data_IF_042969904470
#
_entry.id   IF_042969904470
#
_cell.length_a   1.000
_cell.length_b   1.000
_cell.length_c   1.000
_cell.angle_alpha   90.00
_cell.angle_beta   90.00
_cell.angle_gamma   90.00
#
_symmetry.space_group_name_H-M   'P 1'
#
loop_
_entity.id
_entity.type
_entity.pdbx_description
1 polymer ?
#
# COMPACT_ATOMS: atom_id res chain seq x y z
N UNK A 1 12.35 -8.18 15.68
CA UNK A 1 11.96 -8.08 16.30
C UNK A 1 11.39 -6.56 16.49
N UNK A 2 10.06 -6.18 15.73
CA UNK A 2 9.72 -4.26 15.70
C UNK A 2 8.77 -4.74 16.83
N UNK A 3 9.13 -4.17 17.98
CA UNK A 3 8.18 -4.06 18.49
C UNK A 3 7.17 -2.41 18.11
N UNK A 4 6.38 -2.79 17.16
CA UNK A 4 5.32 -1.64 16.99
C UNK A 4 4.10 -0.73 17.75
N UNK A 5 5.20 0.04 19.14
CA UNK A 5 4.66 0.95 20.14
C UNK A 5 4.20 2.05 19.36
N UNK A 6 3.38 2.01 18.89
CA UNK A 6 1.99 3.03 18.39
C UNK A 6 1.46 2.32 18.56
N UNK A 7 0.12 2.51 20.14
CA UNK A 7 -0.87 2.70 20.45
C UNK A 7 -1.65 2.67 18.69
N UNK A 8 -2.59 1.75 18.29
CA UNK A 8 -3.19 2.44 16.95
C UNK A 8 -4.54 3.12 17.84
N UNK A 9 -4.50 4.01 16.25
CA UNK A 9 -5.54 4.93 16.74
C UNK A 9 -6.60 4.03 16.48
N UNK A 10 -7.70 3.16 17.59
CA UNK A 10 -8.90 2.85 17.09
C UNK A 10 -9.64 2.99 16.10
N UNK A 11 -9.32 2.28 15.24
CA UNK A 11 -9.99 2.52 13.55
C UNK A 11 -11.78 3.29 13.91
N UNK A 12 -12.21 3.81 13.40
CA UNK A 12 -13.51 4.69 13.57
C UNK A 12 -14.43 2.84 13.01
N UNK A 13 -14.00 2.29 12.50
CA UNK A 13 -14.47 0.61 12.02
C UNK A 13 -14.66 0.23 13.24
N UNK A 14 -14.16 0.04 14.61
CA UNK A 14 -14.11 -0.35 15.85
C UNK A 14 -15.07 -0.11 16.16
N UNK A 15 -15.76 1.38 16.34
CA UNK A 15 -16.64 2.35 17.01
C UNK A 15 -17.60 1.99 16.52
N UNK A 16 -17.88 1.75 14.82
CA UNK A 16 -19.30 1.25 14.04
C UNK A 16 -19.55 0.10 14.65
N UNK A 17 -18.37 -0.95 14.23
CA UNK A 17 -18.82 -2.65 14.47
C UNK A 17 -19.54 -2.87 15.90
N UNK A 18 -19.30 -1.67 16.86
CA UNK A 18 -19.71 -1.87 18.59
C UNK A 18 -21.04 -1.48 18.20
N UNK A 19 -21.82 -0.49 17.59
CA UNK A 19 -22.60 0.29 17.31
C UNK A 19 -23.72 -0.78 16.82
N UNK A 20 -23.37 -1.34 15.74
CA UNK A 20 -23.94 -2.50 15.07
C UNK A 20 -24.20 -3.41 15.76
N UNK A 21 -23.76 -3.86 16.30
CA UNK A 21 -23.68 -5.46 17.19
C UNK A 21 -24.82 -4.76 18.49
N UNK A 22 -24.90 -3.32 18.69
CA UNK A 22 -25.52 -3.13 19.92
C UNK A 22 -27.60 -3.01 19.17
N UNK A 23 -27.29 -2.42 18.25
CA UNK A 23 -29.04 -2.64 17.61
C UNK A 23 -28.57 -3.83 17.37
N UNK A 24 -28.23 -5.30 16.23
CA UNK A 24 -28.70 -6.59 16.55
C UNK A 24 -28.89 -6.99 18.07
N UNK A 25 -28.57 -6.73 18.94
CA UNK A 25 -28.50 -7.39 20.38
C UNK A 25 -30.12 -6.27 21.13
N UNK A 26 -30.51 -5.08 20.86
CA UNK A 26 -31.48 -4.56 20.93
C UNK A 26 -32.72 -4.91 19.83
N UNK A 27 -32.63 -5.13 18.89
CA UNK A 27 -33.30 -6.15 18.14
C UNK A 27 -33.72 -6.83 18.38
N UNK A 28 -33.20 -8.23 18.48
CA UNK A 28 -33.04 -9.44 18.89
C UNK A 28 -33.67 -9.82 20.54
N UNK A 29 -33.61 -8.51 21.70
CA UNK A 29 -34.59 -8.99 22.80
C UNK A 29 -35.72 -8.35 22.00
N UNK A 30 -35.90 -7.19 21.49
CA UNK A 30 -37.88 -7.03 21.22
C UNK A 30 -38.19 -8.14 20.38
N UNK A 31 -37.51 -8.94 19.51
CA UNK A 31 -38.15 -10.02 18.72
C UNK A 31 -38.49 -11.13 19.94
N UNK A 32 -37.66 -11.21 21.04
CA UNK A 32 -37.49 -12.39 21.64
C UNK A 32 -38.50 -11.67 22.74
N UNK A 33 -39.50 -10.51 23.05
CA UNK A 33 -39.68 -10.54 23.99
C UNK A 33 -41.16 -10.49 23.19
N UNK A 34 -41.73 -9.83 22.01
CA UNK A 34 -42.59 -9.98 21.12
C UNK A 34 -42.84 -11.45 20.77
N UNK A 35 -42.15 -12.25 20.58
CA UNK A 35 -42.69 -13.83 20.37
C UNK A 35 -43.24 -14.36 21.71
N UNK A 36 -42.33 -14.01 22.86
CA UNK A 36 -42.62 -14.95 24.11
C UNK A 36 -44.30 -14.23 24.65
N UNK A 37 -44.28 -12.98 24.15
CA UNK A 37 -45.85 -12.74 25.06
C UNK A 37 -46.44 -13.05 23.75
N UNK A 38 -46.46 -13.00 22.69
CA UNK A 38 -47.62 -13.89 21.42
C UNK A 38 -47.97 -15.02 21.90
N UNK A 39 -46.93 -15.96 22.58
CA UNK A 39 -46.75 -17.27 22.96
C UNK A 39 -47.56 -17.51 24.49
N UNK A 40 -47.30 -16.75 25.34
CA UNK A 40 -48.12 -16.23 26.94
C UNK A 40 -48.35 -14.94 27.21
N UNK A 41 -49.58 -14.56 26.35
CA UNK A 41 -50.40 -13.06 27.13
C UNK A 41 -49.92 -13.17 28.42
N UNK A 42 -49.92 -12.18 28.72
CA UNK A 42 -49.80 -11.14 29.92
C UNK A 42 -51.02 -11.94 30.77
N UNK A 43 -52.35 -12.28 30.85
CA UNK A 43 -53.06 -12.74 31.33
C UNK A 43 -53.06 -14.30 31.69
N UNK A 44 -52.55 -14.63 31.43
CA UNK A 44 -52.25 -16.42 30.90
C UNK A 44 -50.87 -16.75 31.33
N UNK A 45 -49.97 -15.34 32.41
CA UNK A 45 -48.96 -15.84 32.81
C UNK A 45 -49.08 -16.43 34.32
N UNK A 46 -48.90 -17.59 34.85
CA UNK A 46 -48.40 -18.54 35.93
C UNK A 46 -47.35 -18.81 36.24
N UNK A 47 -46.93 -18.96 37.84
CA UNK A 47 -45.64 -19.84 37.94
C UNK A 47 -45.30 -21.15 37.48
N UNK A 48 -46.08 -21.54 37.36
CA UNK A 48 -46.18 -22.85 36.42
C UNK A 48 -45.30 -22.53 34.77
N UNK A 49 -46.22 -21.50 34.15
CA UNK A 49 -45.37 -21.63 32.69
C UNK A 49 -44.17 -20.62 32.37
N UNK A 50 -44.39 -19.60 33.86
CA UNK A 50 -43.09 -19.00 33.57
C UNK A 50 -41.91 -19.25 32.82
N UNK A 51 -41.26 -20.31 33.65
CA UNK A 51 -40.26 -21.21 32.88
C UNK A 51 -40.22 -21.59 30.82
N UNK A 52 -41.19 -21.70 31.09
CA UNK A 52 -41.35 -21.77 29.47
C UNK A 52 -41.69 -20.62 28.49
N UNK A 53 -42.13 -19.08 29.18
CA UNK A 53 -42.16 -17.95 28.68
C UNK A 53 -40.76 -17.51 28.76
N UNK A 54 -39.61 -17.80 29.92
CA UNK A 54 -38.22 -17.59 29.86
C UNK A 54 -37.32 -18.06 28.77
N UNK A 55 -38.01 -19.16 28.50
CA UNK A 55 -36.65 -20.36 27.61
C UNK A 55 -37.73 -20.08 26.43
N UNK A 56 -38.57 -20.02 25.83
CA UNK A 56 -38.72 -19.00 24.58
C UNK A 56 -38.32 -17.51 24.42
N UNK A 57 -38.35 -16.73 25.05
CA UNK A 57 -37.68 -15.41 24.89
C UNK A 57 -36.38 -15.57 24.64
N UNK A 58 -35.73 -16.35 25.19
CA UNK A 58 -34.09 -16.55 25.40
C UNK A 58 -33.53 -17.58 23.48
N UNK A 59 -34.70 -18.39 23.34
CA UNK A 59 -34.58 -18.85 22.03
C UNK A 59 -34.57 -18.08 20.85
N UNK A 60 -35.27 -16.99 20.78
CA UNK A 60 -36.41 -16.45 20.12
C UNK A 60 -34.98 -15.42 20.12
N UNK A 61 -34.89 -14.72 21.06
CA UNK A 61 -33.84 -13.68 21.16
C UNK A 61 -32.32 -14.52 20.36
N UNK A 62 -31.97 -15.34 20.74
CA UNK A 62 -30.54 -15.80 19.85
C UNK A 62 -30.80 -16.40 18.90
N UNK A 63 -32.32 -16.49 18.35
CA UNK A 63 -31.86 -16.97 16.67
C UNK A 63 -31.93 -15.65 16.30
N UNK A 64 -32.96 -14.69 16.53
CA UNK A 64 -33.24 -13.75 16.10
C UNK A 64 -31.50 -12.54 15.62
N UNK A 65 -30.90 -12.83 16.77
CA UNK A 65 -29.52 -12.02 16.99
C UNK A 65 -28.61 -12.50 16.12
N UNK A 66 -28.63 -14.16 15.94
CA UNK A 66 -27.46 -14.73 15.20
C UNK A 66 -28.30 -14.43 13.83
N UNK A 67 -29.42 -14.44 13.06
CA UNK A 67 -29.65 -13.92 11.82
C UNK A 67 -28.92 -12.93 11.43
N UNK A 68 -29.58 -11.52 12.49
CA UNK A 68 -29.02 -10.32 11.98
C UNK A 68 -27.68 -9.87 11.97
N UNK A 69 -26.80 -11.07 13.07
CA UNK A 69 -25.11 -10.71 12.85
C UNK A 69 -24.36 -11.93 12.13
N UNK A 70 -25.04 -12.98 11.18
CA UNK A 70 -24.78 -13.73 10.67
C UNK A 70 -23.55 -13.21 9.00
N UNK A 71 -24.86 -12.12 8.30
CA UNK A 71 -24.09 -11.70 7.27
C UNK A 71 -23.15 -10.64 7.49
N UNK A 72 -22.80 -9.80 8.74
CA UNK A 72 -21.72 -9.64 8.91
C UNK A 72 -20.42 -10.15 9.42
N UNK A 73 -20.58 -11.68 10.17
CA UNK A 73 -19.55 -12.97 10.44
C UNK A 73 -19.04 -13.19 9.15
N UNK A 74 -20.32 -13.50 8.08
CA UNK A 74 -19.79 -14.03 6.59
C UNK A 74 -18.82 -12.86 5.80
N UNK A 75 -19.30 -11.63 6.21
CA UNK A 75 -18.34 -10.44 5.69
C UNK A 75 -17.01 -10.27 6.50
N UNK A 76 -16.74 -10.40 7.46
CA UNK A 76 -15.42 -10.52 8.31
C UNK A 76 -14.57 -11.46 8.05
N UNK A 77 -14.97 -13.00 8.02
CA UNK A 77 -14.50 -14.35 7.53
C UNK A 77 -14.47 -13.64 5.68
N UNK A 78 -14.65 -13.16 5.25
CA UNK A 78 -14.05 -12.66 3.95
C UNK A 78 -13.32 -11.91 3.60
N UNK A 79 -13.27 -10.95 4.06
CA UNK A 79 -12.39 -10.18 4.50
C UNK A 79 -10.66 -10.33 5.12
N UNK A 80 -11.11 -11.38 6.36
CA UNK A 80 -10.00 -12.27 7.00
C UNK A 80 -9.09 -12.73 5.30
N UNK A 81 -10.07 -13.95 4.68
CA UNK A 81 -9.77 -14.35 3.57
C UNK A 81 -9.02 -14.02 2.75
N UNK A 82 -9.77 -12.69 2.38
CA UNK A 82 -8.90 -11.77 1.42
C UNK A 82 -7.75 -11.58 1.82
N UNK A 83 -7.21 -11.16 2.81
CA UNK A 83 -6.20 -10.55 3.40
C UNK A 83 -4.94 -12.12 3.61
N UNK A 84 -5.49 -13.30 3.98
CA UNK A 84 -4.79 -14.55 4.43
C UNK A 84 -4.30 -14.94 2.75
N UNK A 85 -5.70 -14.59 1.58
CA UNK A 85 -5.22 -15.20 0.40
C UNK A 85 -4.28 -14.29 -0.57
N UNK A 86 -4.22 -12.68 -0.17
CA UNK A 86 -3.43 -11.41 -0.67
C UNK A 86 -1.92 -12.02 0.43
N UNK A 87 -1.97 -12.17 1.52
CA UNK A 87 -0.62 -12.54 2.30
C UNK A 87 0.18 -14.15 1.13
N UNK A 88 -0.54 -14.88 1.04
CA UNK A 88 -0.01 -16.35 0.77
C UNK A 88 0.50 -15.85 -0.65
N UNK A 89 -0.54 -15.10 -1.89
CA UNK A 89 0.26 -15.05 -2.95
C UNK A 89 0.95 -13.69 -2.96
N UNK A 90 1.46 -13.45 -2.08
CA UNK A 90 2.25 -12.13 -2.02
C UNK A 90 3.57 -13.08 -1.34
N UNK A 91 3.71 -14.30 -0.86
CA UNK A 91 4.85 -15.29 -0.02
C UNK A 91 4.90 -15.95 -1.13
N UNK A 92 4.47 -16.38 -2.26
CA UNK A 92 4.62 -17.45 -3.14
C UNK A 92 5.40 -16.68 -4.07
N UNK A 93 5.43 -15.60 -4.16
CA UNK A 93 6.03 -14.48 -5.65
C UNK A 93 7.54 -14.18 -4.90
N UNK A 94 7.25 -13.63 -3.52
CA UNK A 94 8.09 -13.05 -2.97
C UNK A 94 8.96 -14.27 -1.54
N UNK A 95 9.80 -14.38 -1.57
CA UNK A 95 10.63 -14.89 -0.45
C UNK A 95 10.75 -13.85 0.86
N UNK A 96 9.97 -13.63 1.39
CA UNK A 96 10.30 -12.40 2.50
C UNK A 96 11.41 -13.42 3.34
N UNK A 97 11.79 -13.66 3.27
CA UNK A 97 13.07 -14.39 4.60
C UNK A 97 14.58 -14.04 3.68
N UNK A 98 14.35 -13.38 1.83
CA UNK A 98 16.04 -12.72 1.57
C UNK A 98 16.15 -11.94 2.38
N UNK A 99 17.26 -12.03 2.76
CA UNK A 99 18.15 -11.21 3.32
C UNK A 99 18.42 -9.63 2.42
N UNK A 100 17.93 -9.60 1.33
CA UNK A 100 17.67 -8.58 0.86
C UNK A 100 16.90 -7.69 1.02
N UNK A 101 16.00 -8.14 1.98
CA UNK A 101 14.97 -6.54 2.85
C UNK A 101 15.29 -6.54 4.19
N UNK A 102 16.68 -7.07 4.88
CA UNK A 102 17.11 -6.67 5.76
C UNK A 102 17.92 -5.04 5.09
N UNK A 103 18.37 -5.42 3.91
CA UNK A 103 18.64 -3.28 3.40
C UNK A 103 18.23 -2.77 3.40
N UNK A 104 16.61 -2.72 3.31
CA UNK A 104 15.67 -2.02 3.69
C UNK A 104 15.87 -1.16 5.09
N UNK A 105 16.17 -1.62 5.89
CA UNK A 105 16.66 -1.08 7.33
C UNK A 105 17.93 0.23 7.17
N UNK A 106 19.22 -0.60 6.13
CA UNK A 106 19.90 0.18 6.12
C UNK A 106 19.52 1.88 5.84
N UNK A 107 19.09 1.98 5.00
CA UNK A 107 18.50 3.09 4.00
C UNK A 107 18.06 4.33 5.21
N UNK A 108 17.12 3.38 6.40
CA UNK A 108 16.88 4.57 7.57
C UNK A 108 18.03 5.43 8.21
N UNK A 109 17.04 6.77 7.94
CA UNK A 109 18.31 7.73 8.60
C UNK A 109 19.36 7.09 9.81
N UNK A 110 18.18 7.06 10.24
CA UNK A 110 18.64 6.50 12.36
C UNK A 110 19.72 5.01 11.81
N UNK A 111 19.33 4.17 11.29
CA UNK A 111 20.36 3.63 11.08
C UNK A 111 21.86 3.67 10.20
N UNK A 112 21.65 4.37 9.46
CA UNK A 112 22.66 5.09 7.96
C UNK A 112 23.85 6.19 9.41
N UNK A 113 22.91 7.00 10.10
CA UNK A 113 23.59 7.73 11.31
C UNK A 113 24.45 6.88 12.19
N UNK A 114 23.89 5.29 12.83
CA UNK A 114 24.68 5.28 13.34
C UNK A 114 26.16 3.80 13.06
N UNK A 115 25.61 3.47 11.72
CA UNK A 115 26.91 2.93 10.85
C UNK A 115 26.41 1.38 11.16
N UNK A 116 24.70 1.16 10.57
CA UNK A 116 24.33 -0.12 11.13
C UNK A 116 24.18 -0.76 9.54
N UNK A 117 24.20 -1.24 9.15
CA UNK A 117 25.79 -2.38 9.23
C UNK A 117 27.09 -1.16 9.12
N UNK A 118 28.13 -1.46 9.65
CA UNK A 118 29.36 -0.57 9.68
C UNK A 118 29.98 -0.59 7.99
N UNK A 119 29.63 -1.86 7.47
CA UNK A 119 30.10 -1.54 6.16
C UNK A 119 29.04 -2.02 4.78
N UNK A 120 29.36 -1.20 3.51
CA UNK A 120 28.39 -1.70 2.67
C UNK A 120 29.04 -3.36 1.70
N UNK A 121 29.92 -4.00 2.73
CA UNK A 121 30.43 -5.09 1.93
C UNK A 121 29.47 -5.70 1.75
N UNK A 122 28.56 -6.29 2.46
CA UNK A 122 27.41 -7.44 2.02
C UNK A 122 26.27 -6.81 1.20
N UNK A 123 26.12 -5.37 0.86
CA UNK A 123 25.43 -4.84 -0.25
C UNK A 123 26.25 -5.40 -1.89
N UNK A 124 27.73 -5.31 -1.63
CA UNK A 124 28.31 -5.45 -2.82
C UNK A 124 28.37 -6.67 -3.37
N UNK A 125 28.34 -7.58 -1.98
CA UNK A 125 28.48 -9.16 -2.17
C UNK A 125 27.19 -9.60 -2.57
N UNK A 126 26.10 -9.15 -2.14
CA UNK A 126 24.89 -9.90 -3.07
C UNK A 126 24.12 -8.90 -4.01
N UNK A 127 25.02 -7.81 -4.38
CA UNK A 127 24.97 -7.22 -5.97
C UNK A 127 26.48 -6.59 -6.34
N UNK A 128 27.04 -7.97 -6.96
CA UNK A 128 28.38 -7.73 -7.54
C UNK A 128 28.39 -6.66 -8.76
N UNK A 129 27.17 -6.61 -9.89
CA UNK A 129 26.60 -6.02 -10.82
C UNK A 129 27.48 -4.49 -10.49
N UNK A 130 27.05 -4.34 -8.91
CA UNK A 130 26.99 -2.88 -8.74
C UNK A 130 28.73 -2.00 -8.69
N UNK A 131 29.44 -3.08 -9.08
CA UNK A 131 31.30 -2.97 -8.93
C UNK A 131 31.38 -2.51 -10.29
N UNK A 132 30.35 -2.48 -11.19
CA UNK A 132 30.64 -2.04 -12.58
C UNK A 132 30.71 -0.47 -12.90
N UNK A 133 29.76 0.08 -11.57
CA UNK A 133 29.17 1.51 -11.41
C UNK A 133 29.65 2.26 -10.63
N UNK A 134 30.57 1.92 -9.69
CA UNK A 134 31.47 2.35 -8.61
C UNK A 134 32.06 1.57 -7.30
N UNK A 135 33.45 1.90 -7.17
CA UNK A 135 34.27 1.41 -6.43
C UNK A 135 33.61 1.21 -4.83
N UNK A 136 33.74 -0.09 -4.25
CA UNK A 136 33.30 -0.78 -3.41
C UNK A 136 34.04 -0.18 -2.15
N UNK A 137 35.15 0.24 -2.43
CA UNK A 137 36.15 0.52 -0.95
C UNK A 137 36.15 2.27 -0.59
N UNK A 138 36.06 3.00 -1.45
CA UNK A 138 35.50 4.21 -2.07
C UNK A 138 34.26 4.34 -1.53
N UNK A 139 33.24 3.57 -1.51
CA UNK A 139 31.68 3.55 -1.56
C UNK A 139 31.70 3.65 -0.22
N UNK A 140 32.43 2.50 0.07
CA UNK A 140 32.49 2.38 2.03
C UNK A 140 33.12 3.27 2.77
N UNK A 141 34.22 4.00 2.41
CA UNK A 141 34.44 5.34 2.82
C UNK A 141 33.49 6.65 2.98
N UNK A 142 33.05 6.60 1.59
CA UNK A 142 32.12 7.68 1.34
C UNK A 142 30.72 7.18 2.65
N UNK A 143 30.32 5.97 3.01
CA UNK A 143 29.65 5.23 4.08
C UNK A 143 30.01 6.06 5.11
N UNK A 144 31.26 5.80 5.30
CA UNK A 144 31.71 6.22 6.80
C UNK A 144 31.39 7.79 7.16
N UNK A 145 31.87 8.20 5.74
CA UNK A 145 32.18 9.98 5.83
C UNK A 145 30.96 10.72 6.09
N UNK A 146 29.65 10.19 5.33
CA UNK A 146 28.23 10.54 5.18
C UNK A 146 27.62 10.68 6.63
N UNK A 147 27.88 9.44 7.84
CA UNK A 147 27.52 9.50 9.41
C UNK A 147 27.61 11.19 9.88
N UNK A 148 28.94 11.32 9.54
CA UNK A 148 30.00 12.81 10.17
C UNK A 148 28.86 14.04 9.73
N UNK A 149 28.11 13.88 8.69
CA UNK A 149 27.67 15.15 8.07
C UNK A 149 26.82 16.00 9.65
N UNK A 150 26.94 17.40 9.34
CA UNK A 150 26.26 18.44 10.38
C UNK A 150 24.80 18.31 10.44
N UNK A 151 24.25 18.44 11.77
CA UNK A 151 22.91 18.13 11.72
C UNK A 151 22.08 19.54 10.75
N UNK A 152 22.74 20.42 11.14
CA UNK A 152 22.46 22.05 10.24
C UNK A 152 22.14 21.81 8.49
N UNK A 153 23.11 20.43 7.86
CA UNK A 153 23.03 20.15 6.60
C UNK A 153 21.62 19.88 6.20
N UNK A 154 20.97 18.75 7.19
CA UNK A 154 19.50 18.64 7.06
C UNK A 154 18.58 19.47 7.37
N UNK A 155 19.02 21.02 7.71
CA UNK A 155 18.02 21.89 8.38
C UNK A 155 17.18 21.16 9.78
N UNK A 156 17.77 20.75 10.49
CA UNK A 156 17.57 20.45 11.53
C UNK A 156 18.25 20.49 12.90
N UNK A 157 17.76 20.76 14.36
CA UNK A 157 18.41 21.08 14.63
C UNK A 157 18.74 19.40 16.25
N UNK A 158 17.94 19.00 16.14
CA UNK A 158 18.07 17.81 17.29
C UNK A 158 18.48 16.36 16.33
N UNK A 159 18.80 14.97 16.86
CA UNK A 159 18.84 13.78 16.39
C UNK A 159 17.92 13.36 15.84
N UNK A 160 16.86 13.64 17.31
CA UNK A 160 15.53 12.69 17.04
C UNK A 160 14.51 13.09 15.45
N UNK A 161 14.88 14.48 15.21
CA UNK A 161 14.04 14.78 14.05
C UNK A 161 14.53 14.21 12.93
N UNK A 162 16.12 13.62 13.16
CA UNK A 162 17.04 13.64 11.76
C UNK A 162 16.55 12.19 11.59
N UNK A 163 16.57 11.46 12.66
CA UNK A 163 16.43 9.54 13.08
C UNK A 163 14.63 9.82 12.47
N UNK A 164 14.01 10.62 12.29
CA UNK A 164 12.60 10.18 12.05
C UNK A 164 11.84 10.89 10.73
N UNK A 165 13.27 11.17 10.45
CA UNK A 165 12.68 12.26 8.78
C UNK A 165 12.73 11.29 7.57
N UNK A 166 11.98 11.46 6.75
CA UNK A 166 11.68 10.33 5.72
C UNK A 166 12.83 9.91 4.87
N UNK A 167 12.79 9.20 4.92
CA UNK A 167 14.21 8.25 4.26
C UNK A 167 14.80 9.32 2.83
N UNK A 168 13.71 9.92 2.29
CA UNK A 168 13.66 10.64 0.39
C UNK A 168 14.07 11.75 0.70
N UNK A 169 13.45 12.37 1.81
CA UNK A 169 14.48 13.73 2.51
C UNK A 169 15.61 13.83 2.64
N UNK A 170 16.11 12.60 3.38
CA UNK A 170 17.48 12.44 3.82
C UNK A 170 18.09 11.94 2.86
N UNK A 171 17.73 11.40 2.34
CA UNK A 171 19.08 10.89 1.00
C UNK A 171 19.37 12.09 -0.06
N UNK A 172 18.18 12.56 -0.22
CA UNK A 172 18.20 13.93 -0.96
C UNK A 172 19.44 14.67 -0.77
N UNK A 173 18.83 14.85 0.79
CA UNK A 173 19.89 16.31 1.42
C UNK A 173 21.45 15.62 1.24
N UNK A 174 21.55 14.20 1.49
CA UNK A 174 23.21 13.48 1.40
C UNK A 174 23.84 13.69 -0.02
N UNK A 175 23.05 13.08 -0.88
CA UNK A 175 23.49 12.81 -2.48
C UNK A 175 23.74 14.35 -3.22
N UNK A 176 22.84 15.22 -2.78
CA UNK A 176 22.72 16.63 -3.27
C UNK A 176 23.75 17.06 -2.47
N UNK A 177 24.86 17.09 -1.59
CA UNK A 177 26.31 17.43 -1.08
C UNK A 177 27.15 17.35 -2.22
N UNK A 178 27.29 18.92 -2.99
CA UNK A 178 28.76 19.56 -3.49
C UNK A 178 30.05 20.12 -2.91
N UNK A 179 31.16 19.26 -3.23
CA UNK A 179 32.49 20.10 -2.78
C UNK A 179 32.08 21.36 -3.72
N UNK A 180 33.31 22.25 -2.78
CA UNK A 180 33.71 23.76 -3.43
C UNK A 180 33.56 23.98 -4.62
N UNK A 181 34.18 22.49 -5.95
CA UNK A 181 34.47 22.92 -6.91
C UNK A 181 32.96 22.23 -7.72
N UNK A 182 32.02 22.40 -7.17
CA UNK A 182 30.72 22.16 -7.57
C UNK A 182 30.44 20.03 -8.12
N UNK A 183 31.66 19.25 -7.75
CA UNK A 183 31.63 17.88 -7.76
C UNK A 183 31.04 17.21 -6.92
N UNK A 184 30.20 16.23 -6.87
CA UNK A 184 29.24 15.24 -5.80
C UNK A 184 30.31 14.70 -4.70
N UNK A 185 30.31 14.98 -3.38
CA UNK A 185 30.80 14.37 -2.44
C UNK A 185 30.74 13.16 -2.09
N UNK A 186 29.85 12.44 -2.99
CA UNK A 186 29.99 10.91 -2.44
C UNK A 186 28.87 10.00 -3.65
N UNK A 187 30.05 10.30 -4.80
CA UNK A 187 29.75 9.80 -6.14
C UNK A 187 29.10 8.61 -6.40
N UNK A 188 30.04 7.64 -5.92
CA UNK A 188 30.24 6.08 -5.36
C UNK A 188 29.11 5.81 -4.62
N UNK A 189 28.32 6.35 -3.05
CA UNK A 189 27.34 6.04 -2.37
C UNK A 189 26.11 6.37 -2.95
N UNK A 190 26.40 7.24 -4.36
CA UNK A 190 25.10 7.62 -4.69
C UNK A 190 24.59 6.35 -5.89
N UNK A 191 25.71 5.70 -6.30
CA UNK A 191 25.36 5.02 -7.37
C UNK A 191 24.80 3.53 -6.37
N UNK A 192 25.07 3.65 -5.05
CA UNK A 192 25.11 2.08 -4.39
C UNK A 192 23.46 2.55 -3.63
N UNK A 193 22.73 3.76 -3.28
CA UNK A 193 21.74 4.19 -2.73
C UNK A 193 20.54 4.09 -3.78
N UNK A 194 20.92 4.46 -5.40
CA UNK A 194 20.12 4.39 -5.92
C UNK A 194 19.40 3.15 -6.42
N UNK A 195 20.49 2.22 -6.35
CA UNK A 195 19.96 0.73 -6.08
C UNK A 195 19.30 0.31 -5.33
N UNK A 196 19.58 1.01 -3.87
CA UNK A 196 18.82 -0.01 -2.68
C UNK A 196 17.38 0.78 -2.61
N UNK A 197 17.65 2.28 -2.92
CA UNK A 197 15.78 2.96 -2.93
C UNK A 197 15.07 2.52 -4.19
N UNK A 198 15.64 1.62 -5.30
CA UNK A 198 14.54 1.38 -6.28
C UNK A 198 14.00 0.03 -5.73
N UNK A 199 14.84 -0.76 -5.30
CA UNK A 199 14.72 -1.93 -4.75
C UNK A 199 12.77 -2.42 -4.52
N UNK A 200 12.63 -1.89 -3.44
CA UNK A 200 11.15 -1.73 -3.24
C UNK A 200 10.05 -1.24 -3.78
N UNK A 201 10.59 -0.39 -5.10
CA UNK A 201 9.36 0.12 -6.16
C UNK A 201 9.65 -0.56 -6.94
N UNK A 202 10.49 -0.85 -7.86
CA UNK A 202 10.44 -1.74 -8.84
C UNK A 202 9.16 -2.49 -9.19
N UNK A 203 9.00 -3.35 -8.59
CA UNK A 203 7.59 -4.46 -8.89
C UNK A 203 6.39 -3.46 -8.90
N UNK A 204 5.97 -3.17 -7.65
CA UNK A 204 4.65 -2.81 -7.81
C UNK A 204 4.73 -1.85 -8.49
N UNK A 205 5.45 -0.84 -9.01
CA UNK A 205 5.64 0.50 -10.20
C UNK A 205 4.94 -0.61 -11.33
N UNK A 206 5.82 -1.43 -11.77
CA UNK A 206 5.89 -2.55 -13.30
C UNK A 206 4.71 -3.24 -13.13
N UNK A 207 3.73 -3.48 -11.92
CA UNK A 207 2.72 -4.16 -11.99
C UNK A 207 1.34 -3.36 -11.84
N UNK A 208 1.71 -2.43 -11.37
CA UNK A 208 0.52 -1.13 -12.03
C UNK A 208 0.71 -0.75 -14.10
N UNK A 209 1.69 -0.60 -14.02
CA UNK A 209 2.09 -0.40 -15.19
C UNK A 209 1.18 -1.57 -16.03
N UNK A 210 1.37 -2.62 -15.92
CA UNK A 210 0.91 -3.67 -16.52
C UNK A 210 -0.25 -4.15 -15.80
N UNK A 211 -0.71 -3.71 -15.22
CA UNK A 211 -2.71 -3.50 -14.91
C UNK A 211 -3.22 -2.65 -16.03
N UNK A 212 -2.64 -1.15 -16.28
CA UNK A 212 -3.34 -0.20 -17.20
C UNK A 212 -3.08 -0.95 -18.69
N UNK A 213 -2.05 -1.62 -19.22
CA UNK A 213 -1.57 -2.26 -19.92
C UNK A 213 -2.63 -3.25 -20.68
N UNK A 214 -2.94 -4.49 -19.64
CA UNK A 214 -3.65 -5.10 -19.91
C UNK A 214 -4.91 -4.65 -19.47
N UNK A 215 -5.58 -3.67 -18.90
CA UNK A 215 -6.79 -2.47 -19.39
C UNK A 215 -7.12 -2.89 -20.90
N UNK A 216 -5.62 -2.16 -22.00
CA UNK A 216 -5.57 -1.63 -22.97
C UNK A 216 -5.53 -2.50 -23.84
N UNK A 217 -5.04 -3.83 -23.52
CA UNK A 217 -4.81 -4.79 -24.15
C UNK A 217 -5.61 -6.53 -23.61
N UNK A 218 -6.87 -6.05 -23.30
CA UNK A 218 -7.79 -7.25 -22.92
C UNK A 218 -7.71 -8.22 -23.36
N UNK A 219 -8.26 -9.51 -23.25
CA UNK A 219 -8.57 -10.71 -24.31
C UNK A 219 -8.88 -10.69 -25.52
N UNK A 220 -9.79 -9.25 -25.69
CA UNK A 220 -10.43 -9.36 -27.42
C UNK A 220 -10.25 -8.25 -27.91
N UNK A 221 -8.92 -7.33 -27.40
CA UNK A 221 -7.96 -6.82 -27.94
C UNK A 221 -6.43 -6.57 -28.12
N UNK A 222 -5.80 -7.82 -27.49
CA UNK A 222 -4.86 -8.24 -27.63
C UNK A 222 -3.67 -7.96 -28.79
N UNK A 223 -4.37 -7.73 -30.18
CA UNK A 223 -3.69 -7.26 -31.53
C UNK A 223 -3.05 -6.30 -31.24
N UNK A 224 -3.35 -5.61 -30.19
CA UNK A 224 -2.57 -4.22 -30.56
C UNK A 224 -1.67 -4.33 -30.81
N UNK A 225 -0.60 -2.87 -31.77
CA UNK A 225 0.67 -2.84 -32.17
C UNK A 225 1.62 -2.35 -30.70
N UNK A 226 2.58 -2.22 -30.78
CA UNK A 226 3.22 -1.88 -29.31
C UNK A 226 3.22 -0.41 -29.68
N UNK A 227 3.49 0.41 -31.13
CA UNK A 227 3.28 1.59 -31.20
C UNK A 227 1.89 2.58 -30.61
N UNK A 228 0.76 1.31 -30.89
CA UNK A 228 -0.81 2.06 -30.69
C UNK A 228 -0.67 2.03 -29.07
N UNK A 229 -0.63 0.60 -28.39
CA UNK A 229 -0.68 1.28 -27.13
C UNK A 229 0.55 2.06 -25.99
N UNK A 230 1.59 2.26 -26.94
CA UNK A 230 2.14 3.67 -26.11
C UNK A 230 2.10 4.49 -26.54
N UNK A 231 1.25 5.49 -27.65
CA UNK A 231 0.35 6.04 -27.92
C UNK A 231 -0.98 6.46 -27.00
N UNK A 232 -0.88 5.29 -26.65
CA UNK A 232 -3.08 5.32 -25.32
C UNK A 232 -2.01 5.48 -23.77
N UNK A 233 -0.83 4.74 -23.81
CA UNK A 233 -0.47 4.94 -22.32
C UNK A 233 -0.03 6.15 -21.83
N UNK A 234 0.58 6.74 -22.80
CA UNK A 234 1.48 8.06 -22.42
C UNK A 234 0.56 9.01 -22.08
N UNK A 235 -0.50 9.42 -22.68
CA UNK A 235 -1.45 10.40 -22.19
C UNK A 235 -1.88 10.01 -20.89
N UNK A 236 -1.95 8.83 -20.22
CA UNK A 236 -3.08 8.24 -19.41
C UNK A 236 -1.70 8.54 -18.40
N UNK A 237 -0.07 8.33 -18.27
CA UNK A 237 0.60 8.51 -17.60
C UNK A 237 0.89 10.26 -17.31
N UNK A 238 1.15 10.91 -18.40
CA UNK A 238 0.82 12.49 -18.13
C UNK A 238 0.18 13.19 -17.26
N UNK A 239 -1.80 12.44 -17.58
CA UNK A 239 -2.86 13.09 -16.75
C UNK A 239 -2.63 12.46 -15.47
N UNK A 240 -2.26 11.63 -15.56
CA UNK A 240 -1.78 10.59 -13.80
C UNK A 240 -0.65 11.75 -12.94
N UNK A 241 0.22 11.80 -13.39
CA UNK A 241 1.51 12.32 -13.38
C UNK A 241 0.90 13.84 -12.84
N UNK A 242 -0.03 14.93 -13.47
CA UNK A 242 -0.34 15.83 -13.26
C UNK A 242 -1.62 15.93 -12.49
N UNK A 243 -2.26 15.11 -12.03
CA UNK A 243 -3.35 15.37 -11.62
C UNK A 243 -4.61 15.83 -11.86
N UNK A 244 -4.76 15.64 -13.09
CA UNK A 244 -5.78 16.05 -14.08
C UNK A 244 -6.51 14.99 -14.59
N UNK A 245 -8.14 15.23 -14.69
CA UNK A 245 -9.00 14.03 -15.71
C UNK A 245 -9.08 14.99 -17.13
N UNK A 246 -9.52 14.21 -17.84
CA UNK A 246 -9.61 14.56 -18.93
C UNK A 246 -10.52 15.57 -19.11
N UNK A 247 -11.18 15.78 -18.56
CA UNK A 247 -12.04 17.04 -18.49
C UNK A 247 -11.81 18.44 -17.85
N UNK A 248 -10.49 18.32 -17.60
CA UNK A 248 -9.95 19.71 -17.19
C UNK A 248 -8.49 19.61 -17.97
N UNK A 249 -8.34 19.21 -18.81
CA UNK A 249 -6.96 19.52 -19.86
C UNK A 249 -7.52 20.58 -20.88
N UNK A 250 -6.64 21.47 -20.99
CA UNK A 250 -6.53 22.33 -21.84
C UNK A 250 -5.83 21.54 -23.13
N UNK A 251 -5.63 21.07 -24.07
CA UNK A 251 -4.59 20.18 -25.55
C UNK A 251 -4.38 21.73 -26.45
N UNK A 252 -2.87 21.88 -26.53
CA UNK A 252 -2.49 22.89 -27.94
C UNK A 252 -4.17 23.17 -28.75
N UNK A 253 -3.57 24.26 -29.35
CA UNK A 253 -4.78 24.30 -30.54
C UNK A 253 -4.19 23.30 -31.66
N UNK A 254 -2.97 23.11 -31.69
CA UNK A 254 -2.58 22.49 -33.09
C UNK A 254 -2.84 21.04 -32.72
N UNK A 255 -2.70 20.40 -31.55
CA UNK A 255 -2.82 18.82 -31.40
C UNK A 255 -4.44 18.17 -31.89
N UNK A 256 -5.34 19.62 -31.56
CA UNK A 256 -6.89 19.23 -31.93
C UNK A 256 -6.95 19.95 -33.27
N UNK A 257 -6.08 20.29 -33.71
CA UNK A 257 -6.55 20.56 -35.32
C UNK A 257 -5.63 19.38 -35.90
N UNK A 258 -4.81 18.88 -35.10
CA UNK A 258 -3.94 17.53 -35.83
C UNK A 258 -4.97 15.98 -35.88
N UNK A 259 -5.63 15.91 -34.80
CA UNK A 259 -6.34 15.07 -34.44
C UNK A 259 -7.50 14.80 -35.50
N UNK A 260 -8.10 16.23 -35.47
CA UNK A 260 -9.46 16.42 -36.74
C UNK A 260 -9.36 15.68 -37.92
N UNK A 261 -7.99 15.65 -38.38
CA UNK A 261 -7.23 15.56 -39.59
C UNK A 261 -7.01 14.67 -40.04
N UNK A 262 -7.08 13.17 -39.06
CA UNK A 262 -6.74 11.74 -39.10
C UNK A 262 -8.02 11.20 -39.67
N UNK A 263 -7.39 10.95 -40.96
CA UNK A 263 -8.27 10.14 -41.61
C UNK A 263 -8.70 8.62 -41.20
N UNK A 264 -9.97 8.22 -40.70
CA UNK A 264 -9.91 6.90 -40.25
C UNK A 264 -9.20 5.85 -41.23
N UNK A 265 -8.72 4.66 -40.95
CA UNK A 265 -8.77 3.34 -41.99
C UNK A 265 -9.58 3.25 -42.29
N UNK A 266 -9.71 2.93 -43.60
CA UNK A 266 -10.86 2.54 -44.54
C UNK A 266 -10.93 0.69 -44.03
N UNK A 267 -12.16 0.75 -43.93
CA UNK A 267 -13.11 -0.38 -43.72
C UNK A 267 -11.96 -1.48 -44.65
N UNK A 268 -12.25 -2.92 -44.01
CA UNK A 268 -11.19 -3.45 -44.72
C UNK A 268 -12.82 -4.34 -45.33
N UNK A 269 -12.66 -4.13 -46.77
CA UNK A 269 -13.68 -4.84 -46.93
C UNK A 269 -13.50 -6.21 -47.71
N UNK A 270 -13.97 -7.24 -47.18
CA UNK A 270 -13.38 -8.71 -47.59
C UNK A 270 -14.04 -8.84 -49.35
N UNK A 271 -13.49 -8.93 -49.81
CA UNK A 271 -13.72 -9.37 -51.72
C UNK A 271 -13.93 -10.93 -51.44
#
# INVERSE_FOLDING_TARGET
MLELKSKPKAFKNTVYFSQERKEAEIKAQEDGLKSADKAFPKESRTPANEAAYKLNYKMTANVSFEQNFQPFNLLLKSFRKFYQTGYSEVTKRFDLKDEVYEFSSLIQPKNARKLNPASLAEVFKRFPQLKESCDPNLADSEWRKHASLPLSHFGVTDRYALYNMKVDDYWKAVLSTLNPCGEPVFPNLTECMYLLLCLPFSNASAERVFSHLKEVKDDKQNRQETPTTDAILKPKFWMLKKEKSASKIQFPKELVILAKNVKSNAPIIHE
#
